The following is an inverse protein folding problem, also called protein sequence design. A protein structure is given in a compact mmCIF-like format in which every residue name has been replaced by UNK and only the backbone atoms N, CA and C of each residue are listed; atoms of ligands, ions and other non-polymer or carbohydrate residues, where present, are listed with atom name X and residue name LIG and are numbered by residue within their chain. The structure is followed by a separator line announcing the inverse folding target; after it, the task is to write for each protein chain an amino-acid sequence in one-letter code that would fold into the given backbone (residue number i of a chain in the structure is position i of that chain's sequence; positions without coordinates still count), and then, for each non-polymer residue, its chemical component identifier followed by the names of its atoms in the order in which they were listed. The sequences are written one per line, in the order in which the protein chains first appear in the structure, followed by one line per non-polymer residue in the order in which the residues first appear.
data_IF_561340128899
#
_entry.id   IF_561340128899
#
_cell.length_a   1.000
_cell.length_b   1.000
_cell.length_c   1.000
_cell.angle_alpha   90.00
_cell.angle_beta   90.00
_cell.angle_gamma   90.00
#
_symmetry.space_group_name_H-M   'P 1'
#
loop_
_entity.id
_entity.type
_entity.pdbx_description
1 polymer ?
#
# COMPACT_ATOMS: atom_id res chain seq x y z
N UNK A 1 17.20 -5.75 -24.95
CA UNK A 1 16.93 -7.16 -25.01
C UNK A 1 16.60 -8.09 -23.55
N UNK A 2 16.62 -7.89 -22.19
CA UNK A 2 16.38 -8.44 -21.61
C UNK A 2 14.72 -8.62 -21.40
N UNK A 3 14.15 -9.28 -20.67
CA UNK A 3 12.80 -9.59 -20.68
C UNK A 3 12.41 -8.36 -19.10
N UNK A 4 10.87 -8.21 -19.14
CA UNK A 4 10.92 -7.72 -18.41
C UNK A 4 10.66 -8.46 -17.12
N UNK A 5 9.71 -9.75 -17.19
CA UNK A 5 9.65 -10.25 -16.15
C UNK A 5 10.34 -11.85 -16.34
N UNK A 6 10.98 -12.20 -15.26
CA UNK A 6 12.16 -13.89 -15.15
C UNK A 6 11.33 -14.68 -16.37
N UNK A 7 11.62 -15.27 -16.67
CA UNK A 7 11.31 -16.63 -17.63
C UNK A 7 12.92 -17.88 -17.81
N UNK A 8 12.81 -18.95 -17.10
CA UNK A 8 13.99 -19.79 -16.84
C UNK A 8 14.26 -20.67 -18.35
N UNK A 9 13.23 -20.97 -19.08
CA UNK A 9 13.51 -21.09 -20.54
C UNK A 9 14.13 -19.94 -21.50
N UNK A 10 14.09 -18.92 -21.04
CA UNK A 10 14.92 -17.87 -21.39
C UNK A 10 16.09 -17.35 -21.17
N UNK A 11 16.88 -18.13 -19.80
CA UNK A 11 18.28 -18.14 -19.15
C UNK A 11 18.88 -18.70 -19.94
N UNK A 12 19.41 -18.32 -20.90
CA UNK A 12 20.85 -19.11 -22.13
C UNK A 12 21.69 -18.30 -22.02
N UNK A 13 23.10 -19.09 -21.98
CA UNK A 13 24.40 -18.19 -22.45
C UNK A 13 24.84 -17.90 -23.94
N UNK A 14 24.44 -16.97 -24.75
CA UNK A 14 24.12 -16.73 -26.05
C UNK A 14 26.19 -16.28 -26.52
N UNK A 15 26.96 -16.90 -27.23
CA UNK A 15 27.54 -16.09 -28.21
C UNK A 15 27.19 -15.51 -29.73
N UNK A 16 27.77 -14.33 -29.48
CA UNK A 16 27.32 -13.39 -31.15
C UNK A 16 28.51 -13.13 -31.57
N UNK A 17 28.29 -12.68 -32.98
CA UNK A 17 29.48 -12.16 -33.83
C UNK A 17 30.67 -11.50 -33.53
N UNK A 18 30.68 -10.86 -32.43
CA UNK A 18 31.67 -10.13 -31.76
C UNK A 18 32.49 -11.07 -30.87
N UNK A 19 32.12 -12.24 -30.36
CA UNK A 19 32.90 -13.42 -30.03
C UNK A 19 32.73 -13.31 -28.34
N UNK A 20 32.07 -12.28 -27.84
CA UNK A 20 31.31 -12.18 -26.85
C UNK A 20 30.17 -13.20 -25.85
N UNK A 21 30.85 -13.60 -24.82
CA UNK A 21 29.84 -14.64 -24.42
C UNK A 21 29.13 -13.88 -23.34
N UNK A 22 27.19 -13.62 -23.47
CA UNK A 22 26.45 -12.95 -22.38
C UNK A 22 25.60 -14.19 -21.80
N UNK A 23 25.08 -13.78 -20.94
CA UNK A 23 24.32 -14.47 -19.99
C UNK A 23 23.73 -13.43 -18.67
N UNK A 24 22.46 -13.70 -19.04
CA UNK A 24 21.55 -12.65 -17.94
C UNK A 24 21.87 -12.57 -16.83
N UNK A 25 21.93 -11.62 -15.87
CA UNK A 25 22.61 -11.67 -14.53
C UNK A 25 20.89 -12.80 -13.89
N UNK A 26 21.30 -13.33 -12.46
CA UNK A 26 20.26 -13.98 -11.60
C UNK A 26 19.27 -13.27 -11.59
N UNK A 27 18.10 -13.55 -11.72
CA UNK A 27 16.88 -12.68 -11.82
C UNK A 27 16.47 -12.41 -13.14
N UNK A 28 16.82 -12.48 -14.43
CA UNK A 28 16.65 -12.10 -15.46
C UNK A 28 17.03 -13.14 -16.10
N UNK A 29 16.77 -12.88 -17.26
CA UNK A 29 16.31 -13.59 -18.72
C UNK A 29 15.93 -13.13 -20.08
N UNK A 30 16.47 -13.50 -20.94
CA UNK A 30 16.60 -12.97 -22.52
C UNK A 30 14.90 -12.57 -22.84
N UNK A 31 14.60 -11.38 -23.68
CA UNK A 31 13.01 -11.15 -24.49
C UNK A 31 12.68 -12.21 -25.28
N UNK A 32 13.74 -12.44 -25.99
CA UNK A 32 13.83 -13.56 -27.07
C UNK A 32 14.07 -14.41 -27.38
N UNK A 33 13.63 -16.00 -27.72
CA UNK A 33 14.29 -17.04 -27.87
C UNK A 33 15.72 -17.00 -28.56
N UNK A 34 16.80 -18.07 -28.41
CA UNK A 34 18.37 -18.23 -28.98
C UNK A 34 18.01 -18.14 -30.67
N UNK A 35 17.18 -18.76 -31.14
CA UNK A 35 16.53 -18.84 -32.57
C UNK A 35 16.63 -17.50 -33.31
N UNK A 36 15.88 -16.49 -32.49
CA UNK A 36 15.29 -15.04 -32.59
C UNK A 36 16.53 -14.33 -32.43
N UNK A 37 17.05 -14.28 -31.99
CA UNK A 37 18.13 -13.54 -31.50
C UNK A 37 19.52 -14.41 -32.20
N UNK A 38 19.48 -15.38 -33.13
CA UNK A 38 20.16 -15.85 -34.14
C UNK A 38 19.58 -14.91 -35.38
N UNK A 39 18.77 -15.00 -35.83
CA UNK A 39 17.94 -14.28 -36.92
C UNK A 39 18.18 -12.37 -36.76
N UNK A 40 17.65 -11.99 -35.38
CA UNK A 40 18.29 -10.42 -35.16
C UNK A 40 19.58 -10.06 -35.65
N UNK A 41 20.57 -10.86 -35.18
CA UNK A 41 22.38 -10.64 -34.95
C UNK A 41 22.70 -10.75 -36.97
N UNK A 42 22.01 -11.65 -37.48
CA UNK A 42 21.86 -11.66 -38.77
C UNK A 42 21.27 -11.10 -39.66
N UNK A 43 20.46 -9.92 -39.30
CA UNK A 43 19.34 -9.08 -39.77
C UNK A 43 20.23 -7.91 -39.38
N UNK A 44 21.40 -7.50 -38.83
CA UNK A 44 22.14 -6.37 -38.53
C UNK A 44 21.54 -5.16 -37.30
N UNK A 45 20.51 -6.33 -36.78
CA UNK A 45 19.47 -5.66 -35.32
C UNK A 45 19.82 -5.75 -34.27
N UNK A 46 21.54 -5.95 -34.28
CA UNK A 46 22.25 -6.34 -32.33
C UNK A 46 23.27 -5.21 -32.66
N UNK A 47 23.08 -4.63 -31.08
CA UNK A 47 24.37 -3.47 -31.35
C UNK A 47 24.85 -3.69 -30.09
N UNK A 48 26.15 -3.46 -29.61
CA UNK A 48 27.11 -3.80 -28.91
C UNK A 48 27.74 -3.38 -28.01
N UNK A 49 26.84 -2.29 -27.61
CA UNK A 49 27.01 -1.04 -26.87
C UNK A 49 27.35 -1.78 -25.26
N UNK A 50 27.93 -0.70 -24.45
CA UNK A 50 29.30 -1.39 -24.38
C UNK A 50 29.43 -3.17 -23.40
N UNK A 51 28.45 -3.39 -22.45
CA UNK A 51 28.51 -4.35 -21.54
C UNK A 51 26.96 -5.36 -22.42
N UNK A 52 26.11 -4.77 -22.60
CA UNK A 52 24.75 -5.65 -23.10
C UNK A 52 24.54 -5.21 -24.31
N UNK A 53 24.03 -6.65 -25.05
CA UNK A 53 23.10 -6.78 -26.51
C UNK A 53 22.11 -5.63 -26.29
N UNK A 54 22.20 -4.87 -27.18
CA UNK A 54 21.01 -3.99 -27.92
C UNK A 54 20.29 -4.16 -29.16
N UNK A 55 18.71 -3.88 -28.78
CA UNK A 55 17.95 -4.44 -29.94
C UNK A 55 18.59 -2.72 -30.84
N UNK A 56 18.70 -2.90 -32.58
CA UNK A 56 18.55 -1.36 -32.96
C UNK A 56 17.19 -1.38 -33.66
N UNK A 57 16.95 -0.65 -33.74
CA UNK A 57 15.59 -0.24 -35.03
C UNK A 57 16.13 0.78 -36.05
N UNK A 58 15.75 0.19 -36.94
CA UNK A 58 16.17 1.45 -37.94
C UNK A 58 15.01 2.31 -38.41
N UNK A 59 15.09 3.43 -38.78
CA UNK A 59 14.64 4.53 -39.08
C UNK A 59 13.60 4.87 -40.07
N UNK A 60 13.90 3.99 -41.19
CA UNK A 60 12.52 3.51 -42.35
C UNK A 60 11.39 2.26 -41.54
N UNK A 61 12.01 2.06 -40.44
CA UNK A 61 10.86 1.10 -39.67
C UNK A 61 10.13 1.42 -38.29
N UNK A 62 10.51 2.38 -38.19
CA UNK A 62 9.90 3.21 -37.39
C UNK A 62 8.96 4.71 -37.80
N UNK A 63 7.76 3.98 -37.78
CA UNK A 63 6.43 4.74 -38.02
C UNK A 63 6.14 5.92 -37.21
N UNK A 64 5.09 6.67 -37.24
CA UNK A 64 5.07 7.98 -36.44
C UNK A 64 5.09 7.67 -34.99
N UNK A 65 6.54 8.36 -34.62
CA UNK A 65 6.27 8.05 -33.24
C UNK A 65 5.52 9.03 -32.65
N UNK A 66 4.98 8.30 -30.98
CA UNK A 66 4.24 9.33 -30.59
C UNK A 66 5.17 10.65 -29.89
N UNK A 67 5.03 11.68 -29.71
CA UNK A 67 5.94 13.08 -29.50
C UNK A 67 6.31 12.75 -28.45
N UNK A 68 7.15 13.27 -27.69
CA UNK A 68 7.61 12.99 -25.90
C UNK A 68 7.26 14.22 -25.52
N UNK A 69 6.81 13.29 -24.13
CA UNK A 69 6.16 14.01 -23.30
C UNK A 69 6.81 15.57 -22.57
N UNK A 70 5.63 16.73 -22.76
CA UNK A 70 6.31 17.84 -22.37
C UNK A 70 6.58 18.14 -21.17
N UNK A 71 6.99 16.77 -20.16
CA UNK A 71 6.78 16.62 -19.25
C UNK A 71 8.52 16.44 -18.95
N UNK A 72 9.34 17.27 -18.80
CA UNK A 72 10.87 16.90 -18.66
C UNK A 72 11.05 15.48 -18.31
N UNK A 73 12.17 15.13 -18.32
CA UNK A 73 12.95 13.47 -17.63
C UNK A 73 13.31 14.06 -16.06
N UNK A 74 13.54 15.41 -16.19
CA UNK A 74 14.20 16.16 -14.65
C UNK A 74 13.38 15.84 -13.10
N UNK A 75 12.23 16.43 -13.73
CA UNK A 75 10.82 16.67 -13.36
C UNK A 75 10.13 14.90 -13.46
N UNK A 76 9.43 14.48 -14.14
CA UNK A 76 9.07 12.83 -14.43
C UNK A 76 9.64 12.05 -13.89
N UNK A 77 11.05 12.05 -14.37
CA UNK A 77 11.90 10.42 -14.59
C UNK A 77 11.91 10.20 -15.88
N UNK A 78 11.93 8.63 -15.52
CA UNK A 78 11.90 7.55 -16.93
C UNK A 78 11.33 6.32 -16.73
N UNK A 79 10.74 5.24 -17.55
CA UNK A 79 10.48 4.07 -17.05
C UNK A 79 12.13 3.05 -16.69
N UNK A 80 12.97 3.22 -16.98
CA UNK A 80 13.85 3.12 -16.39
C UNK A 80 13.98 3.06 -14.50
N UNK A 81 14.57 4.67 -14.40
CA UNK A 81 14.34 4.86 -12.92
C UNK A 81 13.62 4.17 -11.95
N UNK A 82 12.22 3.88 -12.72
CA UNK A 82 10.87 3.40 -11.69
C UNK A 82 11.61 1.76 -11.55
N UNK A 83 11.99 1.04 -12.84
CA UNK A 83 12.49 -0.24 -12.30
C UNK A 83 13.65 -0.61 -11.40
N UNK A 84 14.69 0.32 -11.64
CA UNK A 84 16.21 0.76 -10.62
C UNK A 84 15.81 0.68 -9.53
N UNK A 85 14.82 1.60 -9.42
CA UNK A 85 14.60 2.19 -7.64
C UNK A 85 13.68 0.90 -6.71
N UNK A 86 12.84 0.24 -8.12
CA UNK A 86 12.08 -1.09 -7.25
C UNK A 86 13.37 -1.83 -6.84
N UNK A 87 14.08 -2.60 -8.22
CA UNK A 87 15.09 -3.47 -7.80
C UNK A 87 16.44 -3.27 -6.53
N UNK A 88 16.30 -1.55 -6.52
CA UNK A 88 17.74 -1.29 -5.35
C UNK A 88 16.35 -1.62 -3.94
N UNK A 89 15.16 -1.59 -3.50
CA UNK A 89 14.40 -2.05 -2.16
C UNK A 89 14.36 -3.51 -2.18
N UNK A 90 14.46 -3.83 -3.52
CA UNK A 90 14.23 -5.81 -3.47
C UNK A 90 15.25 -6.30 -4.05
N UNK A 91 16.48 -5.80 -3.64
CA UNK A 91 17.91 -6.63 -3.79
C UNK A 91 17.93 -7.32 -5.23
N UNK A 92 17.95 -6.34 -6.46
CA UNK A 92 17.34 -7.04 -7.46
C UNK A 92 16.76 -8.39 -7.45
N UNK A 93 16.29 -8.59 -7.12
CA UNK A 93 15.15 -9.54 -7.35
C UNK A 93 14.09 -9.57 -8.19
N UNK A 94 13.47 -9.45 -9.22
CA UNK A 94 12.40 -9.37 -10.17
C UNK A 94 11.36 -9.69 -9.93
N UNK A 95 10.44 -8.41 -9.13
CA UNK A 95 9.78 -8.90 -8.08
C UNK A 95 8.27 -8.28 -8.52
N UNK A 96 8.09 -7.25 -10.08
CA UNK A 96 7.30 -6.94 -10.53
C UNK A 96 7.54 -5.75 -11.98
N UNK A 97 7.54 -6.04 -13.12
CA UNK A 97 7.06 -5.29 -14.45
C UNK A 97 6.90 -3.58 -14.41
N UNK A 98 7.32 -2.72 -14.78
CA UNK A 98 6.52 -1.89 -14.96
C UNK A 98 6.42 -0.67 -14.31
N UNK A 99 7.16 -0.93 -12.78
CA UNK A 99 6.60 0.31 -11.82
C UNK A 99 7.00 1.60 -12.30
N UNK A 100 5.67 2.57 -12.14
CA UNK A 100 5.63 4.11 -11.97
C UNK A 100 6.99 4.73 -12.22
N UNK A 101 7.55 5.69 -12.25
CA UNK A 101 8.80 6.11 -11.43
C UNK A 101 8.35 7.25 -10.73
N UNK A 102 8.66 7.18 -9.25
CA UNK A 102 8.29 7.87 -8.04
C UNK A 102 8.08 9.90 -8.38
N UNK A 103 9.38 10.21 -9.32
CA UNK A 103 8.98 11.38 -9.67
C UNK A 103 7.96 11.92 -9.98
N UNK A 104 7.54 11.45 -10.77
CA UNK A 104 6.83 11.70 -11.79
C UNK A 104 5.15 11.35 -11.18
N UNK A 105 5.30 10.79 -10.00
CA UNK A 105 3.91 10.77 -8.87
C UNK A 105 4.14 11.85 -7.74
N UNK A 106 5.50 12.22 -7.74
CA UNK A 106 5.80 13.02 -6.17
C UNK A 106 5.36 14.53 -6.94
N UNK A 107 5.99 14.73 -8.37
CA UNK A 107 5.36 15.77 -8.91
C UNK A 107 4.13 15.95 -8.99
N UNK A 108 3.43 14.91 -9.79
CA UNK A 108 1.76 15.41 -10.07
C UNK A 108 0.81 15.21 -8.42
N UNK A 109 1.32 15.08 -7.10
CA UNK A 109 0.86 14.93 -5.72
C UNK A 109 1.61 16.38 -5.39
N UNK A 110 2.64 17.04 -5.55
CA UNK A 110 2.77 18.23 -5.00
C UNK A 110 1.94 19.41 -5.89
N UNK A 111 1.24 18.91 -7.03
CA UNK A 111 0.22 20.16 -7.32
C UNK A 111 -0.66 20.40 -6.59
N UNK A 112 -0.90 19.25 -5.83
CA UNK A 112 -2.53 19.42 -4.90
C UNK A 112 -1.11 20.24 -3.35
N UNK A 113 -2.27 22.04 -3.43
CA UNK A 113 -1.68 22.44 -2.32
C UNK A 113 -2.33 22.12 -0.84
N UNK A 114 -2.72 21.14 -0.54
CA UNK A 114 -3.54 20.79 0.41
C UNK A 114 -2.59 19.63 1.16
N UNK A 115 -1.73 20.01 1.67
CA UNK A 115 -0.85 19.04 2.81
C UNK A 115 -1.03 18.16 3.80
N UNK A 116 -2.41 17.51 3.53
CA UNK A 116 -2.94 17.42 5.14
C UNK A 116 -4.37 16.46 4.21
N UNK A 117 -3.89 15.95 2.47
CA UNK A 117 -4.72 15.34 1.53
C UNK A 117 -4.97 13.90 1.41
N UNK A 118 -5.76 12.94 1.38
CA UNK A 118 -5.97 11.62 1.47
C UNK A 118 -5.96 11.20 -0.12
N UNK A 119 -4.93 10.62 -0.01
CA UNK A 119 -4.33 10.36 -2.19
C UNK A 119 -4.62 8.86 -2.12
N UNK A 120 -5.50 8.36 -2.85
CA UNK A 120 -6.15 7.25 -3.37
C UNK A 120 -6.06 6.81 -4.56
N UNK A 121 -5.40 5.49 -5.08
CA UNK A 121 -4.90 4.67 -5.69
C UNK A 121 -4.96 3.17 -5.61
N UNK A 122 -6.28 3.30 -6.49
CA UNK A 122 -6.83 1.90 -6.86
C UNK A 122 -6.33 0.88 -7.68
N UNK A 123 -4.92 0.69 -8.27
CA UNK A 123 -4.87 0.38 -8.96
C UNK A 123 -2.61 0.31 -8.64
N UNK A 124 -2.28 0.21 -7.30
CA UNK A 124 -1.60 0.80 -6.93
C UNK A 124 -0.53 0.15 -7.58
N UNK A 125 -0.24 -1.47 -7.53
CA UNK A 125 1.04 -2.58 -8.64
C UNK A 125 1.98 -2.03 -7.81
N UNK A 126 2.59 -1.34 -8.03
CA UNK A 126 4.34 -1.73 -7.00
C UNK A 126 4.02 -0.73 -6.36
N UNK A 127 3.30 0.45 -5.38
CA UNK A 127 3.15 0.87 -4.84
C UNK A 127 3.93 2.14 -4.55
N UNK A 128 3.95 2.41 -5.88
CA UNK A 128 4.38 4.03 -6.25
C UNK A 128 4.26 5.07 -5.20
N UNK A 129 2.39 5.03 -5.36
CA UNK A 129 2.20 6.38 -5.08
C UNK A 129 2.35 5.98 -3.25
N UNK A 130 2.47 5.45 -2.49
CA UNK A 130 2.46 5.56 -1.39
C UNK A 130 3.91 5.61 -0.80
N UNK A 131 5.15 5.37 -1.76
CA UNK A 131 6.59 5.63 -1.77
C UNK A 131 6.43 7.38 -1.90
N UNK A 132 5.82 7.99 -2.47
CA UNK A 132 5.97 8.84 -3.14
C UNK A 132 5.77 10.24 -2.19
N UNK A 133 3.95 9.90 -1.77
CA UNK A 133 3.81 10.22 -0.51
C UNK A 133 4.43 10.84 0.84
N UNK A 134 5.28 9.73 1.23
CA UNK A 134 6.41 9.65 2.22
C UNK A 134 7.38 10.68 2.41
N UNK A 135 7.72 10.41 0.70
CA UNK A 135 9.26 11.01 0.29
C UNK A 135 8.85 12.67 0.80
N UNK A 136 7.59 13.10 -0.25
CA UNK A 136 7.02 14.44 0.12
C UNK A 136 6.49 14.55 1.27
N UNK A 137 6.11 14.10 2.08
CA UNK A 137 6.16 14.61 3.62
C UNK A 137 7.00 14.90 4.13
N UNK A 138 8.14 14.35 4.19
CA UNK A 138 9.42 14.40 5.03
C UNK A 138 9.88 15.55 4.17
N UNK A 139 9.65 16.14 3.02
CA UNK A 139 10.64 17.04 1.70
C UNK A 139 9.71 18.00 2.30
N UNK A 140 8.67 17.90 2.87
CA UNK A 140 7.59 19.46 3.31
C UNK A 140 7.05 19.56 3.86
N UNK A 141 7.29 18.98 5.17
CA UNK A 141 6.73 18.67 6.06
C UNK A 141 4.93 18.49 6.60
N UNK A 142 4.74 17.66 4.99
CA UNK A 142 3.02 17.52 5.13
C UNK A 142 2.52 16.13 6.15
N UNK A 143 1.10 16.10 6.02
CA UNK A 143 0.72 15.01 6.61
C UNK A 143 -0.26 14.52 5.72
N UNK A 144 0.03 14.22 4.69
CA UNK A 144 -0.96 13.43 3.34
C UNK A 144 -1.03 12.24 3.99
N UNK A 145 -2.12 11.15 3.66
CA UNK A 145 -2.17 10.33 3.69
C UNK A 145 -2.32 9.37 2.26
N UNK A 146 -2.45 8.10 2.11
CA UNK A 146 -2.10 7.64 1.29
C UNK A 146 -3.19 6.04 1.23
N UNK A 147 -3.80 5.24 0.69
CA UNK A 147 -5.27 4.29 0.41
C UNK A 147 -4.70 3.74 -0.97
N UNK A 148 -3.82 2.63 -0.25
CA UNK A 148 -3.19 1.59 -2.09
C UNK A 148 -4.57 0.43 -1.93
N UNK A 149 -5.13 0.29 -3.65
CA UNK A 149 -5.77 -1.14 -3.37
C UNK A 149 -4.18 -1.51 -4.64
N UNK A 150 -4.56 -2.85 -4.18
CA UNK A 150 -4.36 -3.84 -5.61
C UNK A 150 -5.01 -5.02 -5.32
N UNK A 151 -5.28 -6.32 -6.72
CA UNK A 151 -5.43 -6.99 -6.58
C UNK A 151 -4.34 -8.21 -6.00
N UNK A 152 -4.53 -9.71 -6.19
CA UNK A 152 -3.89 -10.22 -6.15
C UNK A 152 -2.90 -11.30 -7.16
N UNK A 153 -3.70 -10.83 -8.14
CA UNK A 153 -3.25 -11.48 -9.74
C UNK A 153 -3.08 -13.01 -9.54
N UNK A 154 -4.03 -13.91 -8.86
CA UNK A 154 -3.34 -14.61 -8.69
C UNK A 154 -4.00 -15.37 -9.85
N UNK A 155 -3.34 -16.66 -10.22
CA UNK A 155 -4.07 -17.55 -11.25
C UNK A 155 -4.20 -19.16 -10.57
N UNK A 156 -4.56 -20.19 -11.52
CA UNK A 156 -4.72 -21.47 -11.21
C UNK A 156 -2.97 -22.13 -11.10
N UNK A 157 -2.12 -21.80 -12.00
CA UNK A 157 -0.78 -21.99 -11.74
C UNK A 157 0.18 -21.26 -10.55
N UNK A 158 -0.67 -20.33 -10.15
CA UNK A 158 0.18 -19.62 -9.53
C UNK A 158 -0.90 -19.08 -8.28
N UNK A 159 -1.55 -20.01 -7.81
CA UNK A 159 -2.67 -19.39 -6.20
C UNK A 159 -1.76 -18.76 -5.12
N UNK A 160 -0.64 -18.68 -5.07
CA UNK A 160 -0.51 -17.82 -3.86
C UNK A 160 0.32 -16.44 -4.46
N UNK A 161 0.35 -15.81 -5.64
CA UNK A 161 0.54 -14.77 -5.78
C UNK A 161 0.10 -13.87 -5.36
N UNK A 162 0.33 -12.56 -4.76
CA UNK A 162 -0.40 -11.71 -4.43
C UNK A 162 0.48 -10.24 -4.11
N UNK A 163 0.42 -9.67 -5.11
CA UNK A 163 0.84 -8.19 -5.70
C UNK A 163 0.70 -7.24 -4.66
N UNK A 164 -0.37 -7.34 -3.94
CA UNK A 164 -0.82 -6.42 -2.98
C UNK A 164 0.32 -6.09 -1.62
N UNK A 165 0.31 -8.05 -1.19
CA UNK A 165 1.56 -8.30 0.05
C UNK A 165 2.62 -8.14 -0.22
N UNK A 166 2.77 -8.89 -1.28
CA UNK A 166 4.74 -9.30 -1.69
C UNK A 166 5.50 -8.36 -2.26
N UNK A 167 4.29 -7.15 -2.74
CA UNK A 167 5.40 -6.46 -3.76
C UNK A 167 4.48 -4.86 -2.89
N UNK A 168 3.23 -4.19 -3.42
CA UNK A 168 2.72 -3.08 -2.53
C UNK A 168 3.28 -2.94 -1.32
N UNK A 169 2.72 -3.78 -0.70
CA UNK A 169 2.99 -3.50 1.09
C UNK A 169 4.01 -4.09 0.91
N UNK A 170 5.07 -4.17 0.97
CA UNK A 170 6.50 -5.20 1.29
C UNK A 170 7.47 -3.74 1.04
N UNK A 171 7.02 -3.30 -0.32
CA UNK A 171 7.79 -1.80 -0.59
C UNK A 171 7.46 -0.95 0.12
N UNK A 172 6.53 -0.77 0.89
CA UNK A 172 6.06 0.56 0.98
C UNK A 172 6.77 0.51 3.08
N UNK A 173 6.64 -0.95 3.24
CA UNK A 173 6.80 -1.32 5.16
C UNK A 173 8.59 -1.01 4.79
N UNK A 174 9.76 -1.56 3.47
CA UNK A 174 10.80 -1.08 3.19
C UNK A 174 11.10 0.54 2.92
N UNK A 175 10.55 1.15 2.48
CA UNK A 175 10.72 2.84 2.89
C UNK A 175 10.39 3.05 3.84
N UNK A 176 9.26 3.15 4.93
CA UNK A 176 8.74 3.85 5.91
C UNK A 176 9.52 3.02 7.25
N UNK A 177 10.33 1.59 7.09
CA UNK A 177 11.61 1.12 8.23
C UNK A 177 12.94 2.03 7.97
N UNK A 178 13.13 1.71 6.35
CA UNK A 178 14.60 1.81 5.81
C UNK A 178 14.78 0.37 5.48
N UNK A 179 16.27 0.33 4.64
CA UNK A 179 16.21 -1.05 4.25
C UNK A 179 17.71 -0.52 3.58
N UNK A 180 18.87 -1.99 3.43
CA UNK A 180 19.63 -2.00 2.45
C UNK A 180 19.61 -1.75 1.19
N UNK A 181 20.16 -0.76 0.29
CA UNK A 181 20.28 -0.68 -1.17
C UNK A 181 20.67 -2.09 -1.80
N UNK A 182 20.80 -2.39 -3.23
CA UNK A 182 21.16 -3.30 -3.96
C UNK A 182 22.81 -3.32 -4.11
N UNK A 183 23.19 -1.91 -3.47
CA UNK A 183 24.50 -1.83 -3.51
C UNK A 183 25.30 -2.16 -1.73
N UNK A 184 24.63 -2.52 -0.91
CA UNK A 184 24.90 -2.93 0.43
C UNK A 184 24.59 -1.66 1.39
N UNK A 185 24.23 -0.42 0.56
CA UNK A 185 23.98 0.96 1.25
C UNK A 185 22.74 1.12 2.14
N UNK A 186 22.64 1.28 3.56
CA UNK A 186 21.94 1.83 4.25
C UNK A 186 20.87 2.92 3.51
N UNK A 187 19.63 2.47 3.36
CA UNK A 187 18.43 3.76 3.23
C UNK A 187 17.75 4.06 4.65
N UNK A 188 17.85 5.38 5.27
CA UNK A 188 17.34 5.46 5.86
C UNK A 188 15.38 5.83 6.11
N UNK A 189 14.91 5.20 6.83
CA UNK A 189 13.20 4.85 6.82
C UNK A 189 12.64 6.54 6.35
N UNK A 190 11.41 6.89 5.85
CA UNK A 190 10.65 7.63 5.64
C UNK A 190 9.99 7.93 7.01
N UNK A 191 9.73 6.65 7.93
CA UNK A 191 8.70 7.37 8.55
C UNK A 191 7.29 6.74 8.54
N UNK A 192 5.90 6.95 9.35
CA UNK A 192 4.83 6.64 9.18
C UNK A 192 4.64 5.14 9.42
N UNK A 193 3.20 4.80 9.46
CA UNK A 193 2.71 3.59 9.36
C UNK A 193 1.83 2.87 8.32
N UNK A 194 1.57 2.17 8.28
CA UNK A 194 1.47 0.98 7.33
C UNK A 194 0.65 -0.06 7.93
N UNK A 195 -1.00 -0.04 7.43
CA UNK A 195 -2.01 -1.13 7.60
C UNK A 195 -2.43 -2.02 6.27
N UNK A 196 -2.17 -3.56 6.57
CA UNK A 196 -2.92 -4.29 5.29
C UNK A 196 -4.38 -5.01 5.95
N UNK A 197 -4.98 -4.60 4.95
CA UNK A 197 -6.64 -4.69 5.37
C UNK A 197 -6.94 -5.89 3.85
N UNK A 198 -8.03 -7.20 4.21
CA UNK A 198 -8.24 -7.77 3.38
C UNK A 198 -9.91 -7.23 3.06
N UNK A 199 -10.70 -7.44 1.66
CA UNK A 199 -12.31 -7.60 1.46
C UNK A 199 -12.28 -9.04 1.49
N UNK A 200 -13.57 -9.43 2.40
CA UNK A 200 -13.89 -10.84 2.30
C UNK A 200 -15.62 -10.32 2.50
N UNK A 201 -16.38 -11.42 1.68
CA UNK A 201 -17.60 -11.77 1.81
C UNK A 201 -18.00 -12.39 3.25
N UNK A 202 -19.20 -11.74 3.56
CA UNK A 202 -19.58 -12.17 4.63
C UNK A 202 -20.98 -13.46 4.93
N UNK A 203 -20.39 -14.58 5.04
CA UNK A 203 -21.64 -15.64 4.30
C UNK A 203 -23.08 -15.57 5.67
N UNK A 204 -23.88 -15.63 4.46
CA UNK A 204 -24.94 -15.38 4.97
C UNK A 204 -25.87 -16.50 5.99
N UNK A 205 -25.31 -17.82 5.71
CA UNK A 205 -25.97 -18.73 6.26
C UNK A 205 -25.31 -19.21 7.90
N UNK A 206 -24.75 -17.91 9.01
CA UNK A 206 -24.08 -17.99 10.39
C UNK A 206 -25.12 -17.94 11.32
N UNK A 207 -25.07 -18.41 12.47
CA UNK A 207 -25.48 -18.07 13.93
C UNK A 207 -25.69 -16.35 13.45
N UNK A 208 -26.50 -15.96 13.99
CA UNK A 208 -27.01 -14.73 14.68
C UNK A 208 -25.37 -14.25 15.40
N UNK A 209 -25.11 -15.16 16.48
CA UNK A 209 -24.43 -14.88 17.17
C UNK A 209 -22.84 -14.77 16.50
N UNK A 210 -22.29 -15.79 15.45
CA UNK A 210 -21.40 -16.08 14.95
C UNK A 210 -21.26 -14.43 14.12
N UNK A 211 -22.52 -14.08 13.43
CA UNK A 211 -22.46 -12.81 11.97
C UNK A 211 -22.47 -11.46 13.22
N UNK A 212 -22.68 -11.49 14.68
CA UNK A 212 -21.94 -10.75 15.52
C UNK A 212 -20.98 -10.71 15.44
N UNK A 213 -20.43 -11.47 16.13
CA UNK A 213 -18.59 -11.21 16.38
C UNK A 213 -18.10 -10.91 15.21
N UNK A 214 -18.22 -11.73 13.62
CA UNK A 214 -17.43 -11.38 12.84
C UNK A 214 -17.75 -9.83 12.08
N UNK A 215 -18.95 -9.53 12.82
CA UNK A 215 -19.36 -7.79 12.43
C UNK A 215 -18.83 -6.92 13.45
N UNK A 216 -18.41 -7.04 14.51
CA UNK A 216 -18.10 -6.40 15.77
C UNK A 216 -16.76 -6.32 15.43
N UNK A 217 -16.03 -7.66 15.20
CA UNK A 217 -14.66 -7.23 14.72
C UNK A 217 -14.10 -6.36 13.88
N UNK A 218 -14.96 -6.53 13.00
CA UNK A 218 -14.72 -6.04 11.32
C UNK A 218 -15.26 -4.12 11.66
N UNK A 219 -15.72 -3.98 12.41
CA UNK A 219 -16.03 -2.90 13.08
C UNK A 219 -15.16 -1.75 13.76
N UNK A 220 -14.08 -2.20 14.80
CA UNK A 220 -13.04 -1.51 15.42
C UNK A 220 -12.33 -1.30 14.35
N UNK A 221 -11.90 -1.73 13.50
CA UNK A 221 -10.55 -1.43 12.47
C UNK A 221 -11.26 -0.55 11.20
N UNK A 222 -12.66 -0.61 11.18
CA UNK A 222 -13.06 0.45 10.05
C UNK A 222 -13.50 2.15 11.17
N UNK A 223 -13.20 1.62 12.45
CA UNK A 223 -13.47 2.88 13.46
C UNK A 223 -11.95 3.70 13.67
N UNK A 224 -11.45 2.70 13.71
CA UNK A 224 -10.08 2.92 13.99
C UNK A 224 -9.37 3.44 12.51
N UNK A 225 -9.42 3.48 11.25
CA UNK A 225 -9.41 3.84 9.95
C UNK A 225 -9.57 5.04 9.76
N UNK A 226 -11.20 5.62 10.29
CA UNK A 226 -11.93 6.70 10.37
C UNK A 226 -11.07 7.61 11.48
N UNK A 227 -10.59 7.13 12.56
CA UNK A 227 -9.83 8.25 13.54
C UNK A 227 -8.71 8.46 13.50
N UNK A 228 -7.60 7.81 12.96
CA UNK A 228 -6.49 7.71 12.41
C UNK A 228 -5.90 6.53 13.69
N UNK A 229 -6.22 5.92 14.39
CA UNK A 229 -5.88 5.64 15.56
C UNK A 229 -5.80 3.52 15.74
N UNK A 230 -4.46 3.31 15.82
CA UNK A 230 -4.12 2.22 15.31
C UNK A 230 -3.36 1.24 16.28
N UNK A 231 -3.10 1.99 17.26
CA UNK A 231 -2.73 1.07 18.81
C UNK A 231 -4.01 1.08 19.74
N UNK A 232 -3.91 -0.41 19.77
CA UNK A 232 -4.93 -0.94 21.35
C UNK A 232 -4.52 -0.74 22.59
N UNK A 233 -4.71 -0.18 23.44
CA UNK A 233 -4.73 0.38 24.51
C UNK A 233 -4.96 -0.78 25.28
N UNK A 234 -4.06 -1.28 26.67
CA UNK A 234 -4.82 -2.18 27.83
C UNK A 234 -4.70 -1.70 28.76
N UNK A 235 -5.45 -1.74 29.58
CA UNK A 235 -5.58 -0.54 30.99
C UNK A 235 -5.31 -1.20 31.84
N UNK A 236 -4.77 -2.76 31.49
CA UNK A 236 -4.60 -4.15 32.94
C UNK A 236 -5.65 -5.24 33.21
N UNK A 237 -6.51 -4.63 33.13
CA UNK A 237 -7.58 -5.59 32.54
C UNK A 237 -8.23 -5.38 31.62
N UNK A 238 -9.08 -6.95 31.16
CA UNK A 238 -9.77 -6.99 29.32
C UNK A 238 -11.19 -6.65 30.23
N UNK A 239 -11.68 -5.84 29.28
CA UNK A 239 -13.07 -5.29 29.76
C UNK A 239 -14.06 -5.52 28.09
N UNK A 240 -14.47 -6.80 28.51
CA UNK A 240 -15.52 -7.30 27.14
C UNK A 240 -15.96 -7.05 26.17
N UNK A 241 -16.86 -5.39 26.60
CA UNK A 241 -17.34 -4.63 25.26
C UNK A 241 -16.70 -3.49 25.15
N UNK A 242 -15.51 -3.53 25.87
CA UNK A 242 -15.01 -2.01 26.16
C UNK A 242 -13.54 -1.87 25.13
N UNK A 243 -13.52 -1.36 24.06
CA UNK A 243 -11.86 -1.36 22.96
C UNK A 243 -11.47 0.34 23.29
N UNK A 244 -10.71 0.14 23.38
CA UNK A 244 -9.77 1.66 23.61
C UNK A 244 -8.55 1.26 22.03
N UNK A 245 -8.30 2.33 21.42
CA UNK A 245 -7.32 2.56 20.23
C UNK A 245 -6.60 4.08 20.33
N UNK A 246 -5.67 4.23 20.07
CA UNK A 246 -4.87 5.20 20.11
C UNK A 246 -3.84 6.13 19.08
N UNK A 247 -3.77 7.36 18.71
CA UNK A 247 -2.11 7.75 17.76
C UNK A 247 -1.69 8.08 19.10
N UNK A 248 -0.59 9.35 18.32
CA UNK A 248 0.04 10.06 19.25
C UNK A 248 -1.12 10.95 20.11
N UNK A 249 -1.96 11.67 19.63
CA UNK A 249 -2.67 12.79 20.03
C UNK A 249 -4.12 12.36 20.33
N UNK A 250 -4.49 11.46 19.75
CA UNK A 250 -5.94 10.82 19.84
C UNK A 250 -6.39 9.18 20.46
N UNK A 251 -7.64 9.25 21.37
CA UNK A 251 -8.10 7.87 21.11
C UNK A 251 -9.00 7.47 20.90
N UNK A 252 -9.42 6.35 20.31
CA UNK A 252 -11.02 6.24 20.12
C UNK A 252 -11.31 4.97 21.10
N UNK A 253 -12.57 5.41 21.59
CA UNK A 253 -13.26 4.44 22.81
C UNK A 253 -14.47 3.81 22.17
N UNK A 254 -14.50 2.82 22.03
CA UNK A 254 -15.74 1.86 21.36
C UNK A 254 -16.57 1.26 22.68
N UNK A 255 -17.77 1.04 23.03
CA UNK A 255 -18.46 0.60 23.85
C UNK A 255 -19.24 -0.07 23.18
N UNK A 256 -19.61 -1.09 23.19
CA UNK A 256 -20.54 -2.41 22.49
C UNK A 256 -21.64 -3.30 23.43
N UNK A 257 -21.40 -2.50 24.45
CA UNK A 257 -22.81 -2.87 25.70
C UNK A 257 -22.63 -1.58 27.01
N UNK A 258 -23.35 -1.32 26.85
CA UNK A 258 -24.02 0.04 27.84
C UNK A 258 -24.02 -0.71 29.27
N UNK A 259 -23.98 -2.07 29.72
CA UNK A 259 -23.43 -2.30 30.79
C UNK A 259 -22.37 -2.23 31.41
N UNK A 260 -21.73 -1.62 30.44
CA UNK A 260 -20.23 -1.54 31.45
C UNK A 260 -19.87 0.00 30.64
N UNK A 261 -20.89 0.98 31.07
CA UNK A 261 -20.63 2.48 31.03
C UNK A 261 -19.47 3.00 32.17
N UNK A 262 -20.15 2.38 33.32
CA UNK A 262 -18.92 3.13 34.53
C UNK A 262 -17.83 2.61 34.19
N UNK A 263 -17.64 1.24 33.56
CA UNK A 263 -15.84 1.39 33.22
C UNK A 263 -15.34 1.52 32.10
N UNK A 264 -16.19 2.62 31.09
CA UNK A 264 -16.22 3.53 30.31
C UNK A 264 -15.77 4.85 30.77
N UNK A 265 -16.51 5.18 32.00
CA UNK A 265 -16.24 6.79 32.43
C UNK A 265 -15.09 6.51 33.29
N UNK A 266 -14.31 5.55 34.11
CA UNK A 266 -13.45 5.16 34.28
C UNK A 266 -11.92 4.82 33.74
N UNK A 267 -12.10 4.67 32.55
CA UNK A 267 -11.26 4.77 31.79
C UNK A 267 -10.97 5.79 30.66
N UNK A 268 -11.80 6.79 31.07
CA UNK A 268 -11.97 8.19 30.49
C UNK A 268 -11.39 9.19 31.12
N UNK A 269 -11.11 8.94 32.38
CA UNK A 269 -10.53 9.61 33.50
C UNK A 269 -9.25 9.37 33.24
N UNK A 270 -8.14 8.76 32.90
CA UNK A 270 -7.08 8.52 32.27
C UNK A 270 -7.03 9.18 31.00
N UNK A 271 -7.84 9.58 30.36
CA UNK A 271 -7.75 10.65 29.23
C UNK A 271 -7.75 11.96 28.90
N UNK A 272 -8.43 12.45 30.10
CA UNK A 272 -8.67 13.79 30.23
C UNK A 272 -7.75 15.03 29.29
N UNK A 273 -6.96 14.89 28.50
CA UNK A 273 -5.81 15.84 28.81
C UNK A 273 -5.76 15.81 26.70
N UNK A 274 -6.57 14.73 26.37
CA UNK A 274 -6.26 14.27 25.15
C UNK A 274 -7.81 13.95 24.01
N UNK A 275 -7.64 14.27 22.94
CA UNK A 275 -8.90 14.28 22.26
C UNK A 275 -9.58 12.54 22.42
N UNK A 276 -10.69 12.43 22.65
CA UNK A 276 -11.00 11.12 22.30
C UNK A 276 -12.50 11.27 21.95
N UNK A 277 -12.60 10.16 20.49
CA UNK A 277 -13.58 10.06 19.94
C UNK A 277 -13.87 8.32 20.21
N UNK A 278 -15.43 8.46 21.17
CA UNK A 278 -16.25 8.17 21.52
C UNK A 278 -17.46 7.41 20.71
N UNK A 279 -17.33 5.79 20.27
CA UNK A 279 -18.36 5.16 19.82
C UNK A 279 -19.52 4.36 20.98
N UNK A 280 -20.96 4.55 20.71
CA UNK A 280 -21.45 3.40 21.56
C UNK A 280 -22.08 2.94 21.44
N UNK A 281 -22.35 1.53 20.40
CA UNK A 281 -23.43 0.51 19.90
C UNK A 281 -24.71 0.44 20.97
N UNK A 282 -26.07 1.15 21.04
CA UNK A 282 -27.16 1.68 21.83
C UNK A 282 -27.99 1.55 21.19
N UNK A 283 -29.43 0.85 21.32
CA UNK A 283 -30.71 1.10 20.49
C UNK A 283 -31.23 2.36 21.02
N UNK A 284 -30.87 3.21 22.05
CA UNK A 284 -30.69 4.43 22.91
C UNK A 284 -29.85 5.56 22.32
N UNK A 285 -30.67 6.46 20.88
CA UNK A 285 -29.86 7.91 21.25
C UNK A 285 -29.94 8.68 22.33
N UNK A 286 -28.71 9.06 22.70
CA UNK A 286 -28.54 10.32 23.79
C UNK A 286 -29.19 9.69 25.08
N UNK A 287 -28.79 9.01 25.45
CA UNK A 287 -29.30 8.39 27.21
C UNK A 287 -27.84 8.65 27.87
N UNK A 288 -26.75 8.70 27.64
CA UNK A 288 -25.26 9.24 28.16
C UNK A 288 -24.89 9.93 27.87
N UNK A 289 -25.58 11.88 27.66
CA UNK A 289 -25.41 12.46 26.93
C UNK A 289 -24.88 13.64 28.71
N UNK A 290 -25.31 13.84 29.64
CA UNK A 290 -25.63 14.32 31.13
C UNK A 290 -24.50 13.93 32.08
N UNK A 291 -24.07 12.51 31.46
CA UNK A 291 -22.91 11.93 32.18
C UNK A 291 -21.64 12.35 31.57
N UNK A 292 -21.52 12.55 30.35
CA UNK A 292 -20.11 12.91 29.71
C UNK A 292 -20.05 14.11 29.86
N UNK A 293 -21.60 14.65 30.51
CA UNK A 293 -20.68 16.53 29.94
C UNK A 293 -19.58 17.37 30.73
N UNK A 294 -18.85 16.51 31.87
CA UNK A 294 -17.91 16.83 32.17
C UNK A 294 -16.86 16.51 32.21
N UNK A 295 -16.68 15.42 30.90
CA UNK A 295 -15.69 15.56 29.74
C UNK A 295 -15.58 16.37 28.41
N UNK A 296 -15.48 17.57 28.67
CA UNK A 296 -14.99 18.64 27.38
C UNK A 296 -14.07 17.91 26.27
N UNK A 297 -12.99 17.07 26.48
CA UNK A 297 -12.34 16.45 25.27
C UNK A 297 -13.29 15.38 24.90
N UNK A 298 -14.14 14.85 24.85
CA UNK A 298 -14.97 13.87 24.57
C UNK A 298 -15.80 14.57 23.21
N UNK A 299 -15.52 13.92 22.10
CA UNK A 299 -16.73 14.36 20.89
C UNK A 299 -17.51 12.89 20.36
N UNK A 300 -18.48 12.95 20.99
CA UNK A 300 -19.46 11.80 20.51
C UNK A 300 -19.52 11.56 18.92
N UNK A 301 -18.90 10.69 18.58
CA UNK A 301 -18.94 10.49 17.04
C UNK A 301 -20.33 9.29 16.62
N UNK A 302 -20.90 9.35 15.66
CA UNK A 302 -21.90 8.94 15.34
C UNK A 302 -21.54 7.62 14.46
N UNK A 303 -21.41 6.41 15.09
CA UNK A 303 -21.56 5.16 14.12
C UNK A 303 -22.16 5.06 12.69
N UNK A 304 -21.05 5.18 11.80
CA UNK A 304 -21.55 5.54 10.21
C UNK A 304 -23.07 4.74 9.88
N UNK A 305 -23.65 5.91 9.11
CA UNK A 305 -25.08 5.11 8.91
C UNK A 305 -25.32 3.62 8.56
N UNK A 306 -24.39 3.58 7.32
CA UNK A 306 -24.65 2.26 6.26
C UNK A 306 -23.59 1.20 7.54
N UNK A 307 -23.04 1.17 8.94
CA UNK A 307 -22.76 -0.08 9.46
C UNK A 307 -23.87 -0.21 10.79
N UNK A 308 -24.52 1.02 11.16
CA UNK A 308 -26.09 1.09 12.03
C UNK A 308 -26.98 0.00 11.18
N UNK A 309 -27.09 0.66 10.16
CA UNK A 309 -28.36 -0.26 9.46
C UNK A 309 -28.22 -1.23 9.30
N UNK A 310 -26.80 -2.17 8.61
CA UNK A 310 -26.30 -3.67 8.75
C UNK A 310 -26.31 -3.79 10.25
N UNK A 311 -25.76 -3.60 11.00
CA UNK A 311 -26.24 -3.91 12.51
C UNK A 311 -27.76 -4.13 12.87
N UNK A 312 -28.52 -3.18 12.56
CA UNK A 312 -30.52 -3.37 12.50
C UNK A 312 -30.54 -4.35 12.05
N UNK A 313 -30.01 -4.65 10.57
CA UNK A 313 -30.80 -5.66 9.39
C UNK A 313 -30.29 -7.18 10.14
N UNK A 314 -29.11 -7.01 10.85
CA UNK A 314 -28.88 -8.07 10.85
C UNK A 314 -28.93 -8.71 12.59
N UNK A 315 -29.78 -7.43 13.06
CA UNK A 315 -30.34 -8.58 14.58
C UNK A 315 -31.59 -8.00 14.95
N UNK A 316 -32.70 -7.53 13.88
CA UNK A 316 -33.97 -7.25 13.65
C UNK A 316 -33.79 -6.28 14.36
N UNK A 317 -33.20 -5.17 14.66
CA UNK A 317 -33.69 -4.06 15.15
C UNK A 317 -34.05 -2.50 14.05
#
# INVERSE_FOLDING_TARGET
MLAPNFNEKNRYEMVFKNNKKYLPKEGHSWLYSKEKMLEMEEDGRISFEPNMPRKKTFLNETGLQPTKSLLLQDIAGNNQQGTSELMEIFHNKTTFSFPKPKKLLKYLISKHLNKNSTILDFFAGSGTTGHAVLELNKEDGGNRQFILCSNRENTKDNPDKNICRDITYERNKRVIQGYTNAKGEKVEGLGGNLRYYKTEFIPKNKSIDDLRDSFINKCDDLLCIKENTFTKVNLGEEIPELKIFKNKNNFTVILYDIFYFEKLVDALKIMEDKKVSLYIFSQSKNIFEEELEDFSNITFANIPNEILETYKKIFGL
#
